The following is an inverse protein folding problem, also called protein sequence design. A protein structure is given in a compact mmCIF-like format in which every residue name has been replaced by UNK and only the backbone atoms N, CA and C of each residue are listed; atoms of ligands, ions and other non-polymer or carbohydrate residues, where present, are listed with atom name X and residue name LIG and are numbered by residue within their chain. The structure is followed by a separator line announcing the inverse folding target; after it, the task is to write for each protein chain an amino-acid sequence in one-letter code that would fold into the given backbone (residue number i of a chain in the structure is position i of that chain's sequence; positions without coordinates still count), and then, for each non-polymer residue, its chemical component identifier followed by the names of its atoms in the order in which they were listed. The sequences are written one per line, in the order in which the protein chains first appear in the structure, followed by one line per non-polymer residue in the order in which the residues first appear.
data_IF_984460698370
#
_entry.id   IF_984460698370
#
_cell.length_a   1.000
_cell.length_b   1.000
_cell.length_c   1.000
_cell.angle_alpha   90.00
_cell.angle_beta   90.00
_cell.angle_gamma   90.00
#
_symmetry.space_group_name_H-M   'P 1'
#
loop_
_entity.id
_entity.type
_entity.pdbx_description
1 polymer ?
#
# COMPACT_ATOMS: atom_id res chain seq x y z
N UNK A 1 21.19 85.76 6.62
CA UNK A 1 20.14 84.51 7.14
C UNK A 1 19.21 83.59 5.96
N UNK A 2 19.88 82.60 6.01
CA UNK A 2 19.22 81.38 4.96
C UNK A 2 18.98 80.51 5.64
N UNK A 3 17.51 80.15 5.84
CA UNK A 3 16.83 78.97 6.44
C UNK A 3 16.89 77.78 5.53
N UNK A 4 17.39 76.78 6.20
CA UNK A 4 17.58 75.36 5.78
C UNK A 4 16.34 74.40 5.95
N UNK A 5 15.70 74.41 4.77
CA UNK A 5 14.35 73.23 5.17
C UNK A 5 15.07 71.52 4.81
N UNK A 6 15.04 71.34 6.30
CA UNK A 6 15.09 70.30 6.15
C UNK A 6 13.80 69.01 5.15
N UNK A 7 13.80 68.13 4.48
CA UNK A 7 12.98 67.24 3.74
C UNK A 7 12.97 66.48 4.44
N UNK A 8 11.91 65.52 5.59
CA UNK A 8 12.03 64.49 5.69
C UNK A 8 11.33 62.98 4.51
N UNK A 9 12.04 62.45 4.39
CA UNK A 9 11.73 61.27 3.40
C UNK A 9 11.41 60.21 4.46
N UNK A 10 10.14 60.11 4.74
CA UNK A 10 8.99 58.87 5.23
C UNK A 10 9.46 58.06 4.07
N UNK A 11 9.99 56.74 4.27
CA UNK A 11 9.82 55.22 3.48
C UNK A 11 8.77 54.69 4.13
N UNK A 12 8.02 54.32 3.30
CA UNK A 12 6.37 53.64 3.64
C UNK A 12 7.50 52.15 3.45
N UNK A 13 7.66 51.27 4.60
CA UNK A 13 7.66 49.77 4.27
C UNK A 13 6.55 48.61 4.26
N UNK A 14 6.38 48.74 2.82
CA UNK A 14 5.17 47.64 2.93
C UNK A 14 5.62 46.47 2.66
N UNK A 15 5.20 46.14 4.07
CA UNK A 15 5.20 44.67 4.15
C UNK A 15 4.30 43.40 3.18
N UNK A 16 5.05 42.82 2.41
CA UNK A 16 4.54 42.14 1.68
C UNK A 16 4.36 40.84 1.94
N UNK A 17 2.87 40.47 2.98
CA UNK A 17 2.15 39.43 3.73
C UNK A 17 2.44 38.12 2.40
N UNK A 18 2.93 37.31 2.35
CA UNK A 18 2.78 36.00 0.78
C UNK A 18 2.09 35.60 1.93
N UNK A 19 1.11 35.05 1.02
CA UNK A 19 0.19 34.25 1.46
C UNK A 19 0.10 33.12 0.79
N UNK A 20 0.72 32.12 1.78
CA UNK A 20 0.95 30.95 1.80
C UNK A 20 -0.58 30.27 1.80
N UNK A 21 -0.84 30.11 0.91
CA UNK A 21 -2.40 29.13 0.83
C UNK A 21 -1.84 27.92 1.41
N UNK A 22 -3.03 27.30 1.41
CA UNK A 22 -2.89 25.90 2.19
C UNK A 22 -2.14 24.94 0.86
N UNK A 23 -1.12 24.23 1.06
CA UNK A 23 -0.59 23.43 -0.06
C UNK A 23 -1.60 21.93 0.17
N UNK A 24 -2.11 21.60 -1.09
CA UNK A 24 -3.66 20.76 -1.32
C UNK A 24 -2.33 19.38 -1.23
N UNK A 25 -3.21 18.71 0.02
CA UNK A 25 -2.26 17.55 1.04
C UNK A 25 -2.47 16.58 -0.82
N UNK A 26 -1.59 16.09 -0.81
CA UNK A 26 -1.31 15.24 -2.32
C UNK A 26 -2.40 13.56 -1.75
N UNK A 27 -2.79 13.33 -2.24
CA UNK A 27 -4.12 12.30 -2.29
C UNK A 27 -2.70 11.42 -2.33
N UNK A 28 -3.00 10.04 -0.58
CA UNK A 28 -2.00 8.96 -0.49
C UNK A 28 -2.47 7.94 -1.09
N UNK A 29 -2.32 7.25 -2.26
CA UNK A 29 -2.97 6.18 -2.37
C UNK A 29 -3.07 5.27 -1.23
N UNK A 30 -3.92 4.12 -1.37
CA UNK A 30 -4.63 3.18 -0.66
C UNK A 30 -4.63 1.91 -1.33
N UNK A 31 -4.45 0.82 0.13
CA UNK A 31 -4.85 -0.26 -1.13
C UNK A 31 -6.01 -1.33 -0.18
N UNK A 32 -7.07 -1.70 -1.08
CA UNK A 32 -8.21 -2.87 -0.39
C UNK A 32 -7.60 -4.00 -0.76
N UNK A 33 -8.10 -4.93 0.21
CA UNK A 33 -8.09 -6.11 -0.41
C UNK A 33 -9.63 -6.46 -0.06
N UNK A 34 -10.62 -7.76 -1.29
CA UNK A 34 -11.76 -8.12 -1.01
C UNK A 34 -11.27 -9.38 -1.01
N UNK A 35 -10.91 -10.14 0.43
CA UNK A 35 -11.30 -12.10 0.25
C UNK A 35 -11.93 -13.11 -0.14
N UNK A 36 -13.63 -12.42 -0.38
CA UNK A 36 -14.58 -12.99 -0.79
C UNK A 36 -14.28 -13.35 -2.45
N UNK A 37 -14.22 -11.84 -2.87
CA UNK A 37 -13.82 -11.44 -4.58
C UNK A 37 -12.39 -11.81 -4.63
N UNK A 38 -11.71 -12.20 -4.15
CA UNK A 38 -10.28 -12.36 -4.26
C UNK A 38 -9.70 -11.14 -5.46
N UNK A 39 -9.48 -9.96 -5.05
CA UNK A 39 -9.85 -8.92 -5.64
C UNK A 39 -8.95 -7.74 -4.62
N UNK A 40 -7.99 -7.06 -4.99
CA UNK A 40 -7.58 -5.96 -4.65
C UNK A 40 -7.64 -4.71 -5.50
N UNK A 41 -8.04 -4.04 -5.02
CA UNK A 41 -8.17 -2.78 -5.35
C UNK A 41 -7.13 -1.30 -4.53
N UNK A 42 -6.50 -0.79 -6.05
CA UNK A 42 -5.63 0.41 -5.51
C UNK A 42 -6.26 1.70 -5.38
N UNK A 43 -6.56 2.43 -4.55
CA UNK A 43 -7.43 3.57 -4.25
C UNK A 43 -6.74 4.73 -3.94
N UNK A 44 -7.27 6.00 -4.59
CA UNK A 44 -6.85 7.38 -4.19
C UNK A 44 -8.12 7.87 -4.19
N UNK A 45 -8.28 8.93 -3.01
CA UNK A 45 -9.58 9.64 -2.23
C UNK A 45 -10.45 8.74 -2.55
N UNK A 46 -10.71 7.24 -2.21
CA UNK A 46 -11.63 7.03 -2.44
C UNK A 46 -11.96 6.76 -3.55
N UNK A 47 -11.14 6.62 -4.76
CA UNK A 47 -11.94 6.33 -5.91
C UNK A 47 -10.81 4.87 -6.72
N UNK A 48 -11.33 3.94 -6.78
CA UNK A 48 -10.52 2.75 -7.12
C UNK A 48 -10.10 3.46 -8.54
N UNK A 49 -9.17 3.74 -9.05
CA UNK A 49 -7.73 3.78 -10.21
C UNK A 49 -7.48 2.60 -10.53
N UNK A 50 -7.22 1.32 -9.99
CA UNK A 50 -6.91 -0.12 -10.99
C UNK A 50 -7.19 -1.19 -10.02
N UNK A 51 -7.66 -2.68 -10.32
CA UNK A 51 -8.10 -3.56 -9.86
C UNK A 51 -7.14 -4.66 -10.36
N UNK A 52 -6.74 -5.72 -9.21
CA UNK A 52 -6.12 -6.47 -9.55
C UNK A 52 -6.58 -7.86 -8.71
N UNK A 53 -6.95 -9.17 -9.54
CA UNK A 53 -6.76 -10.47 -9.09
C UNK A 53 -5.71 -10.95 -8.44
N UNK A 54 -6.47 -11.51 -7.19
CA UNK A 54 -5.54 -11.70 -6.35
C UNK A 54 -5.42 -13.33 -5.46
N UNK A 55 -4.52 -13.76 -4.73
CA UNK A 55 -4.94 -15.09 -4.31
C UNK A 55 -4.01 -15.29 -2.59
N UNK A 56 -5.14 -15.20 -1.93
CA UNK A 56 -5.32 -15.05 -0.51
C UNK A 56 -5.18 -16.65 0.20
N UNK A 57 -4.94 -16.67 1.52
CA UNK A 57 -4.98 -18.71 2.13
C UNK A 57 -6.01 -19.01 2.12
N UNK A 58 -5.80 -20.32 1.41
CA UNK A 58 -6.76 -21.46 1.66
C UNK A 58 -6.79 -21.72 2.50
N UNK A 59 -6.15 -21.57 3.84
CA UNK A 59 -6.12 -22.27 5.56
C UNK A 59 -7.04 -20.85 6.01
N UNK A 60 -7.85 -19.95 5.69
CA UNK A 60 -8.72 -18.65 6.17
C UNK A 60 -7.98 -17.81 6.66
N UNK A 61 -8.87 -17.35 7.55
CA UNK A 61 -8.49 -16.22 8.03
C UNK A 61 -7.99 -15.91 9.15
N UNK A 62 -6.81 -14.74 9.53
CA UNK A 62 -6.85 -14.79 11.36
C UNK A 62 -5.11 -14.28 10.83
N UNK A 63 -4.91 -14.18 12.56
CA UNK A 63 -3.31 -13.48 12.88
C UNK A 63 -2.83 -14.30 13.68
N UNK A 64 -3.03 -15.46 13.90
CA UNK A 64 -2.42 -16.13 15.36
C UNK A 64 -1.16 -16.78 14.77
N UNK A 65 0.04 -16.73 15.46
CA UNK A 65 1.21 -17.55 14.90
C UNK A 65 0.80 -18.79 14.52
N UNK A 66 2.27 -19.35 13.57
CA UNK A 66 1.94 -20.92 13.29
C UNK A 66 0.42 -21.18 12.69
N UNK A 67 -0.25 -20.28 12.30
CA UNK A 67 -1.37 -20.48 11.01
C UNK A 67 -0.78 -20.11 9.78
N UNK A 68 -1.24 -20.26 8.72
CA UNK A 68 -1.59 -20.36 7.65
C UNK A 68 -2.57 -19.17 7.40
N UNK A 69 -3.28 -18.88 8.14
CA UNK A 69 -4.37 -17.37 7.48
C UNK A 69 -3.79 -16.46 7.10
N UNK A 70 -4.38 -15.72 6.26
CA UNK A 70 -4.63 -14.21 5.93
C UNK A 70 -5.03 -13.51 7.39
N UNK A 71 -4.18 -12.41 7.88
CA UNK A 71 -4.58 -11.44 8.62
C UNK A 71 -5.44 -10.20 8.14
N UNK A 72 -6.67 -9.81 8.72
CA UNK A 72 -7.69 -8.91 8.18
C UNK A 72 -7.59 -8.17 8.53
N UNK A 73 -7.67 -6.99 8.39
CA UNK A 73 -8.12 -5.23 9.10
C UNK A 73 -6.64 -4.31 8.74
N UNK A 74 -6.15 -3.31 9.15
CA UNK A 74 -5.77 -2.53 8.67
C UNK A 74 -4.18 -2.55 8.88
N UNK A 75 -3.40 -3.15 7.86
CA UNK A 75 -2.04 -2.80 7.51
C UNK A 75 -1.49 -1.77 7.10
N UNK A 76 -0.02 -1.79 7.08
CA UNK A 76 0.67 -0.96 6.02
C UNK A 76 2.21 -1.53 5.32
N UNK A 77 2.38 -1.23 4.30
CA UNK A 77 3.47 -1.55 3.76
C UNK A 77 4.93 -1.07 4.24
N UNK A 78 5.62 -1.66 5.09
CA UNK A 78 6.62 -1.94 5.91
C UNK A 78 7.86 -1.71 5.04
N UNK A 79 7.99 -2.43 3.79
CA UNK A 79 9.51 -2.53 3.61
C UNK A 79 8.85 -3.03 1.70
N UNK A 80 9.74 -2.05 0.78
CA UNK A 80 9.56 -2.62 -0.63
C UNK A 80 10.91 -3.31 -0.78
N UNK A 81 10.33 -4.69 -1.83
CA UNK A 81 12.25 -5.36 -2.06
C UNK A 81 11.91 -5.69 -3.60
N UNK A 82 13.21 -6.10 -3.90
CA UNK A 82 12.74 -6.37 -5.57
C UNK A 82 12.62 -5.28 -6.62
N UNK A 83 12.99 -3.83 -6.35
CA UNK A 83 13.16 -2.66 -7.23
C UNK A 83 14.10 -2.96 -8.23
N UNK A 84 13.44 -3.25 -9.60
CA UNK A 84 14.37 -3.04 -10.88
C UNK A 84 14.94 -5.10 -11.21
N UNK A 85 14.20 -5.88 -10.19
CA UNK A 85 14.13 -6.81 -10.52
C UNK A 85 13.23 -7.69 -11.58
N UNK A 86 13.99 -8.23 -12.50
CA UNK A 86 13.44 -8.88 -13.75
C UNK A 86 11.75 -9.90 -13.38
N UNK A 87 10.65 -9.44 -13.91
CA UNK A 87 9.64 -10.55 -13.80
C UNK A 87 10.20 -11.92 -13.70
N UNK A 88 9.33 -12.67 -12.89
CA UNK A 88 9.63 -13.95 -11.96
C UNK A 88 10.71 -14.22 -11.55
N UNK A 89 11.39 -12.97 -11.51
CA UNK A 89 13.03 -13.03 -10.41
C UNK A 89 12.49 -14.17 -9.07
N UNK A 90 13.39 -14.81 -8.57
CA UNK A 90 12.95 -15.81 -7.12
C UNK A 90 13.33 -14.78 -5.91
N UNK A 91 12.57 -15.03 -5.09
CA UNK A 91 13.24 -14.56 -3.62
C UNK A 91 13.42 -15.64 -2.61
N UNK A 92 14.62 -15.75 -2.00
CA UNK A 92 14.54 -16.85 -0.70
C UNK A 92 15.13 -15.72 0.64
N UNK A 93 14.39 -16.08 1.52
CA UNK A 93 14.59 -15.16 2.68
C UNK A 93 14.67 -13.57 1.65
N UNK A 94 14.20 -13.00 1.49
CA UNK A 94 14.17 -11.60 1.00
C UNK A 94 15.10 -11.03 0.06
N UNK A 95 15.78 -11.90 -0.18
CA UNK A 95 17.11 -11.91 -1.21
C UNK A 95 16.89 -13.03 -2.57
N UNK A 96 17.32 -11.91 -3.52
CA UNK A 96 17.37 -12.99 -5.22
C UNK A 96 18.20 -13.75 -5.18
N UNK A 97 17.98 -14.98 -5.69
CA UNK A 97 18.54 -16.07 -5.86
C UNK A 97 19.20 -16.46 -7.08
N UNK A 98 18.69 -15.21 -8.29
CA UNK A 98 19.57 -15.16 -9.79
C UNK A 98 18.56 -16.35 -10.47
N UNK A 99 18.12 -16.67 -10.15
CA UNK A 99 16.51 -17.51 -10.49
C UNK A 99 15.75 -16.76 -11.14
N UNK A 100 15.04 -17.12 -12.43
CA UNK A 100 14.14 -16.62 -13.18
C UNK A 100 12.86 -17.44 -13.62
N UNK A 101 11.66 -17.18 -12.92
CA UNK A 101 10.35 -18.56 -13.23
C UNK A 101 9.51 -17.72 -14.13
N UNK A 102 9.11 -18.10 -15.29
CA UNK A 102 8.10 -18.06 -16.34
C UNK A 102 6.73 -18.32 -15.54
N UNK A 103 5.82 -17.31 -16.02
CA UNK A 103 4.42 -18.16 -15.34
C UNK A 103 3.83 -19.45 -15.43
N UNK A 104 3.33 -20.01 -14.45
CA UNK A 104 2.96 -21.36 -14.52
C UNK A 104 4.01 -22.48 -14.62
N UNK A 105 5.47 -21.84 -14.18
CA UNK A 105 6.64 -22.60 -14.34
C UNK A 105 5.95 -24.42 -13.30
N UNK A 106 6.10 -25.29 -13.53
CA UNK A 106 5.93 -26.61 -12.64
C UNK A 106 7.16 -26.74 -11.77
N UNK A 107 6.35 -27.27 -10.72
CA UNK A 107 7.04 -27.71 -9.54
C UNK A 107 6.83 -26.75 -8.04
N UNK A 108 7.22 -25.65 -7.93
CA UNK A 108 7.20 -24.92 -6.66
C UNK A 108 6.64 -23.85 -7.08
N UNK A 109 6.30 -23.08 -5.90
CA UNK A 109 5.78 -21.83 -5.84
C UNK A 109 6.39 -20.61 -4.49
N UNK A 110 7.30 -20.04 -5.02
CA UNK A 110 8.75 -19.35 -4.50
C UNK A 110 8.03 -17.72 -4.82
N UNK A 111 8.30 -17.05 -3.84
CA UNK A 111 7.77 -15.98 -4.02
C UNK A 111 9.04 -15.41 -5.51
N UNK A 112 8.04 -14.31 -6.00
CA UNK A 112 8.93 -13.79 -7.77
C UNK A 112 8.28 -12.51 -7.66
N UNK A 113 9.15 -11.91 -8.28
CA UNK A 113 9.23 -10.56 -8.82
C UNK A 113 8.90 -9.23 -7.91
N UNK A 114 7.99 -9.05 -7.13
CA UNK A 114 8.69 -8.38 -6.31
C UNK A 114 7.81 -8.75 -4.79
N UNK A 115 8.11 -8.08 -3.53
CA UNK A 115 7.63 -8.15 -2.36
C UNK A 115 7.30 -6.84 -1.76
N UNK A 116 6.01 -6.44 -1.06
CA UNK A 116 5.60 -5.38 -0.24
C UNK A 116 5.61 -6.42 1.03
N UNK A 117 6.44 -6.21 1.65
CA UNK A 117 6.22 -6.61 3.41
C UNK A 117 5.36 -5.52 4.29
N UNK A 118 4.33 -5.86 4.59
CA UNK A 118 3.47 -5.73 5.43
C UNK A 118 3.40 -6.06 7.20
N UNK A 119 3.46 -4.59 8.01
CA UNK A 119 3.24 -4.70 9.25
C UNK A 119 1.44 -4.61 9.58
N UNK A 120 0.73 -5.07 10.88
CA UNK A 120 -0.31 -4.59 11.12
C UNK A 120 -0.08 -3.60 12.01
N UNK A 121 -1.34 -2.43 11.86
CA UNK A 121 -1.55 -1.61 12.84
C UNK A 121 -2.81 -1.68 13.93
N UNK A 122 -3.12 -2.53 13.66
CA UNK A 122 -4.36 -3.26 14.50
C UNK A 122 -3.66 -4.60 15.38
N UNK A 123 -4.62 -4.72 16.72
CA UNK A 123 -4.10 -5.69 17.67
C UNK A 123 -4.68 -7.36 17.20
N UNK A 124 -5.25 -7.36 16.16
CA UNK A 124 -5.62 -8.15 15.31
C UNK A 124 -5.10 -8.78 14.30
N UNK A 125 -4.16 -7.93 14.00
CA UNK A 125 -2.93 -8.69 12.63
C UNK A 125 -1.49 -8.10 13.34
N UNK A 126 -1.24 -8.36 14.67
CA UNK A 126 0.37 -7.33 15.17
C UNK A 126 0.89 -8.38 14.81
N UNK A 127 0.80 -9.67 14.32
CA UNK A 127 1.76 -10.72 14.18
C UNK A 127 1.94 -10.62 12.34
N UNK A 128 1.66 -9.83 11.82
CA UNK A 128 1.91 -9.61 10.62
C UNK A 128 2.88 -9.85 9.90
N UNK A 129 3.82 -8.50 10.70
CA UNK A 129 4.92 -8.40 10.22
C UNK A 129 6.26 -9.73 10.46
N UNK A 130 6.21 -10.24 11.74
CA UNK A 130 7.17 -11.09 12.06
C UNK A 130 6.46 -12.39 11.40
N UNK A 131 5.27 -12.62 11.13
CA UNK A 131 4.79 -13.75 10.12
C UNK A 131 5.19 -13.70 8.97
N UNK A 132 6.06 -12.85 8.31
CA UNK A 132 6.15 -12.49 6.69
C UNK A 132 5.06 -12.60 5.97
N UNK A 133 4.14 -11.83 6.12
CA UNK A 133 2.99 -11.24 5.32
C UNK A 133 3.30 -10.52 4.42
N UNK A 134 3.12 -10.92 3.45
CA UNK A 134 3.84 -10.25 1.74
C UNK A 134 2.45 -9.72 0.46
N UNK A 135 2.47 -9.13 0.17
CA UNK A 135 2.19 -9.08 -0.77
C UNK A 135 2.97 -9.07 -2.02
N UNK A 136 2.75 -10.20 -3.07
CA UNK A 136 4.03 -10.33 -3.63
C UNK A 136 3.63 -11.42 -4.99
N UNK A 137 4.32 -10.96 -5.84
CA UNK A 137 4.25 -12.74 -7.31
C UNK A 137 4.24 -13.92 -6.92
N UNK A 138 3.24 -14.15 -7.58
CA UNK A 138 3.79 -15.67 -7.67
C UNK A 138 4.14 -16.59 -8.99
N UNK A 139 4.98 -17.19 -9.44
CA UNK A 139 4.86 -18.60 -10.81
C UNK A 139 2.94 -19.04 -10.68
N UNK A 140 2.80 -19.23 -9.44
CA UNK A 140 1.04 -20.06 -9.71
C UNK A 140 0.18 -19.16 -10.32
N UNK A 141 0.37 -18.53 -11.32
CA UNK A 141 -0.81 -17.40 -11.99
C UNK A 141 -2.08 -18.10 -12.11
N UNK A 142 -1.72 -19.41 -12.96
CA UNK A 142 -3.33 -19.66 -12.99
C UNK A 142 -4.01 -20.25 -11.84
N UNK A 143 -3.70 -19.84 -10.68
CA UNK A 143 -4.28 -20.15 -8.93
C UNK A 143 -4.79 -18.60 -8.60
N UNK A 144 -4.63 -17.85 -9.03
CA UNK A 144 -4.77 -16.61 -8.95
C UNK A 144 -6.13 -15.96 -9.47
N UNK A 145 -6.93 -15.40 -8.36
CA UNK A 145 -8.58 -15.46 -8.22
C UNK A 145 -9.05 -16.64 -7.36
N UNK A 146 -8.93 -17.16 -6.57
CA UNK A 146 -9.05 -18.13 -5.69
C UNK A 146 -8.13 -18.35 -4.70
N UNK A 147 -8.68 -18.58 -3.34
CA UNK A 147 -7.87 -19.14 -2.13
C UNK A 147 -6.99 -20.28 -2.37
N UNK A 148 -5.19 -20.14 -2.69
CA UNK A 148 -4.19 -20.57 -2.26
C UNK A 148 -2.98 -20.40 -2.36
N UNK A 149 -3.59 -19.08 -1.10
CA UNK A 149 -1.90 -19.19 -0.57
C UNK A 149 -1.95 -19.95 0.77
N UNK A 150 -0.19 -19.72 1.46
CA UNK A 150 -0.27 -19.79 2.72
C UNK A 150 -0.04 -18.60 3.64
N UNK A 151 -0.91 -17.42 3.54
CA UNK A 151 -1.46 -16.68 4.40
C UNK A 151 -1.24 -15.25 3.59
N UNK A 152 0.05 -15.37 2.13
CA UNK A 152 0.16 -14.15 1.90
C UNK A 152 -0.49 -13.69 0.91
N UNK A 153 -0.65 -12.87 0.24
CA UNK A 153 -1.83 -12.28 -0.72
C UNK A 153 -0.69 -12.60 -2.22
N UNK A 154 -1.07 -12.88 -3.25
CA UNK A 154 -0.28 -13.26 -4.11
C UNK A 154 -0.76 -12.71 -5.65
N UNK A 155 -0.12 -12.03 -6.30
CA UNK A 155 -0.64 -11.45 -7.57
C UNK A 155 0.11 -12.38 -8.58
N UNK A 156 -0.48 -11.82 -9.87
CA UNK A 156 0.89 -12.09 -11.42
C UNK A 156 1.93 -11.19 -11.27
N UNK A 157 3.06 -11.77 -11.69
CA UNK A 157 3.78 -10.82 -11.58
C UNK A 157 3.67 -9.77 -12.50
N UNK A 158 3.47 -9.19 -13.62
CA UNK A 158 2.92 -8.02 -14.19
C UNK A 158 2.26 -6.73 -12.99
N UNK A 159 0.94 -7.49 -12.67
CA UNK A 159 0.24 -6.79 -11.50
C UNK A 159 0.76 -6.51 -10.12
N UNK A 160 2.08 -7.35 -10.00
CA UNK A 160 2.65 -6.60 -8.43
C UNK A 160 3.86 -5.90 -8.85
N UNK A 161 4.31 -6.19 -10.37
CA UNK A 161 5.36 -5.02 -10.83
C UNK A 161 4.37 -3.60 -10.48
N UNK A 162 3.39 -3.65 -11.07
CA UNK A 162 2.96 -1.83 -11.46
C UNK A 162 2.27 -2.22 -10.29
N UNK A 163 1.63 -2.80 -9.11
CA UNK A 163 1.24 -2.37 -7.55
C UNK A 163 2.39 -1.76 -6.77
N UNK A 164 3.22 -2.40 -7.24
CA UNK A 164 5.14 -2.20 -6.59
C UNK A 164 5.33 -0.31 -6.80
N UNK A 165 5.15 -0.48 -8.06
CA UNK A 165 5.70 1.46 -8.49
C UNK A 165 4.47 1.88 -8.39
N UNK A 166 3.25 1.73 -7.75
CA UNK A 166 2.19 2.96 -7.46
C UNK A 166 2.06 3.44 -5.97
N UNK A 167 2.76 2.04 -5.33
CA UNK A 167 2.58 2.25 -3.78
C UNK A 167 4.25 3.22 -3.05
N UNK A 168 3.70 3.71 -2.26
CA UNK A 168 5.24 4.27 -1.61
C UNK A 168 5.08 3.09 -0.02
N UNK A 169 5.99 3.23 0.34
CA UNK A 169 6.56 2.88 2.06
C UNK A 169 5.21 3.63 3.00
N UNK A 170 4.28 3.30 3.83
CA UNK A 170 4.22 3.41 4.55
C UNK A 170 2.53 3.83 3.80
N UNK A 171 2.51 3.18 2.81
CA UNK A 171 0.70 2.96 2.01
C UNK A 171 -0.36 2.06 3.08
N UNK A 172 -1.26 2.82 3.06
CA UNK A 172 -2.25 1.30 4.09
C UNK A 172 -3.01 0.31 3.14
N UNK A 173 -3.18 -0.82 3.78
CA UNK A 173 -3.90 -1.39 3.01
C UNK A 173 -4.97 -2.68 4.25
N UNK A 174 -6.14 -2.18 3.61
CA UNK A 174 -7.40 -2.82 4.20
C UNK A 174 -7.52 -4.61 3.63
N UNK A 175 -7.62 -5.19 4.70
CA UNK A 175 -7.81 -6.48 4.14
C UNK A 175 -9.37 -7.10 4.97
N UNK A 176 -10.21 -7.37 3.97
CA UNK A 176 -11.42 -7.01 4.46
C UNK A 176 -12.39 -8.55 3.32
N UNK A 177 -13.28 -8.72 4.92
CA UNK A 177 -13.88 -10.59 4.46
C UNK A 177 -15.31 -10.00 4.03
N UNK A 178 -15.50 -8.95 3.12
CA UNK A 178 -16.56 -8.31 2.98
C UNK A 178 -15.92 -8.25 0.77
N UNK A 179 -17.53 -7.93 -0.02
CA UNK A 179 -17.07 -7.88 -1.19
C UNK A 179 -16.11 -6.30 -1.47
N UNK A 180 -16.07 -6.24 -2.55
CA UNK A 180 -14.83 -5.18 -2.58
C UNK A 180 -15.68 -3.66 -2.50
N UNK A 181 -16.82 -3.71 -2.56
CA UNK A 181 -17.16 -2.26 -2.95
C UNK A 181 -17.92 -1.68 -1.33
N UNK A 182 -18.23 -2.69 -0.68
CA UNK A 182 -18.48 -2.37 0.56
C UNK A 182 -17.20 -1.95 1.21
N UNK A 183 -15.65 -2.53 1.09
CA UNK A 183 -14.53 -2.98 1.72
C UNK A 183 -13.79 -1.29 1.19
N UNK A 184 -14.36 -0.50 -0.32
CA UNK A 184 -13.81 0.36 -0.47
C UNK A 184 -14.45 1.48 0.19
N UNK A 185 -16.01 1.60 0.04
CA UNK A 185 -16.59 2.68 0.61
C UNK A 185 -16.31 2.27 2.19
N UNK A 186 -16.11 1.50 3.20
CA UNK A 186 -15.25 1.64 4.54
C UNK A 186 -14.14 2.40 4.54
N UNK A 187 -13.30 1.76 3.94
CA UNK A 187 -11.41 2.67 3.54
C UNK A 187 -11.80 4.10 3.20
N UNK A 188 -13.27 4.47 2.73
CA UNK A 188 -13.20 5.97 2.18
C UNK A 188 -13.54 6.57 3.58
N UNK A 189 -14.67 5.74 4.41
CA UNK A 189 -15.30 6.39 5.40
C UNK A 189 -13.96 6.85 6.44
N UNK A 190 -13.25 5.77 6.96
CA UNK A 190 -12.30 5.72 7.82
C UNK A 190 -10.93 6.75 7.17
N UNK A 191 -10.75 6.85 5.81
CA UNK A 191 -9.98 7.98 5.92
C UNK A 191 -10.42 9.59 6.24
N UNK A 192 -11.09 9.93 5.73
CA UNK A 192 -11.95 10.91 5.95
C UNK A 192 -12.05 11.33 7.51
N UNK A 193 -12.30 10.41 8.41
CA UNK A 193 -12.48 10.66 9.68
C UNK A 193 -11.16 10.64 10.44
N UNK A 194 -10.32 9.87 9.77
CA UNK A 194 -8.67 10.16 10.47
C UNK A 194 -8.32 11.27 9.94
N UNK A 195 -8.52 12.16 8.46
CA UNK A 195 -7.99 13.32 8.10
C UNK A 195 -8.75 14.41 8.78
N UNK A 196 -10.17 14.67 9.00
CA UNK A 196 -10.94 15.00 10.13
C UNK A 196 -9.97 15.52 11.71
N UNK A 197 -9.53 14.19 12.20
CA UNK A 197 -8.90 14.47 13.21
C UNK A 197 -7.70 15.08 13.36
N UNK A 198 -6.95 14.72 12.44
CA UNK A 198 -5.65 15.28 12.25
C UNK A 198 -5.60 17.03 11.99
N UNK A 199 -6.68 17.34 11.39
CA UNK A 199 -7.19 18.98 11.29
C UNK A 199 -7.42 19.25 12.68
N UNK A 200 -8.26 18.47 13.55
CA UNK A 200 -8.58 19.37 14.54
C UNK A 200 -7.54 19.33 16.02
N UNK A 201 -6.46 18.60 15.77
CA UNK A 201 -4.99 19.30 17.03
C UNK A 201 -4.15 20.03 16.34
#
# INVERSE_FOLDING_TARGET
MRLLHLAVCSAALCLSAALFGPVPAMATPSIVVSVPDQTLALVNDGVVIARYRVSTSKFGLGDRSGTFATPLGTMAVASKIGANAPLGAVFKNRRMTGEVLPPNAPGRDPIVTRILWLRGLERANAHAFNRNIYIHGTPEERLIGRPASYGCIRMRSRDVAQLFNAVPVGTRIQVSNTGLGSAVSRAKLESHARTARIASN
#
